data_IF_839611547528
#
_entry.id   IF_839611547528
#
_cell.length_a   1.000
_cell.length_b   1.000
_cell.length_c   1.000
_cell.angle_alpha   90.00
_cell.angle_beta   90.00
_cell.angle_gamma   90.00
#
_symmetry.space_group_name_H-M   'P 1'
#
loop_
_entity.id
_entity.type
_entity.pdbx_description
1 polymer ?
#
# COMPACT_ATOMS: atom_id res chain seq x y z
N UNK A 1 -11.44 8.91 -15.11
CA UNK A 1 -12.36 8.09 -13.92
C UNK A 1 -11.79 9.85 -12.53
N UNK A 2 -13.19 9.87 -12.40
CA UNK A 2 -13.00 11.16 -11.66
C UNK A 2 -13.32 10.50 -10.14
N UNK A 3 -12.04 10.68 -9.41
CA UNK A 3 -12.36 10.50 -7.59
C UNK A 3 -12.29 11.62 -6.61
N UNK A 4 -12.91 11.91 -5.69
CA UNK A 4 -12.86 12.80 -4.71
C UNK A 4 -11.76 12.43 -3.91
N UNK A 5 -10.55 12.78 -3.57
CA UNK A 5 -9.65 13.14 -2.82
C UNK A 5 -9.65 13.83 -1.78
N UNK A 6 -10.33 13.76 -0.42
CA UNK A 6 -10.78 14.20 0.44
C UNK A 6 -9.62 15.08 1.35
N UNK A 7 -8.25 14.86 0.79
CA UNK A 7 -7.16 15.59 1.87
C UNK A 7 -6.10 16.64 1.21
N UNK A 8 -6.58 16.04 -0.24
CA UNK A 8 -6.15 17.26 -1.39
C UNK A 8 -7.52 18.72 -0.94
N UNK A 9 -8.34 18.87 -0.87
CA UNK A 9 -9.18 19.82 -0.55
C UNK A 9 -9.48 20.37 -1.83
N UNK A 10 -9.02 19.24 -2.98
CA UNK A 10 -9.86 20.23 -4.37
C UNK A 10 -9.84 18.91 -5.39
N UNK A 11 -11.23 19.00 -6.14
CA UNK A 11 -11.58 17.90 -6.74
C UNK A 11 -10.52 17.99 -8.10
N UNK A 12 -9.55 16.50 -7.96
CA UNK A 12 -8.70 16.52 -9.13
C UNK A 12 -9.48 15.75 -10.63
N UNK A 13 -10.10 15.74 -11.28
CA UNK A 13 -10.99 15.11 -12.38
C UNK A 13 -8.81 14.84 -13.34
N UNK A 14 -8.59 13.48 -13.24
CA UNK A 14 -7.53 13.21 -14.14
C UNK A 14 -8.24 12.49 -15.37
N UNK A 15 -8.03 12.90 -16.65
CA UNK A 15 -8.48 12.36 -18.06
C UNK A 15 -7.34 11.83 -18.38
N UNK A 16 -7.08 10.39 -18.52
CA UNK A 16 -6.13 9.47 -18.91
C UNK A 16 -6.92 8.81 -20.35
N UNK A 17 -6.72 8.62 -20.86
CA UNK A 17 -6.74 7.69 -22.23
C UNK A 17 -6.47 6.30 -21.67
N UNK A 18 -7.59 5.45 -22.31
CA UNK A 18 -7.02 3.91 -22.00
C UNK A 18 -5.66 4.10 -22.78
N UNK A 19 -4.77 3.78 -22.15
CA UNK A 19 -3.62 3.49 -23.26
C UNK A 19 -2.73 2.74 -22.16
N UNK A 20 -1.64 2.19 -22.51
CA UNK A 20 -0.52 1.45 -22.09
C UNK A 20 0.96 2.23 -22.03
N UNK A 21 1.76 2.25 -20.83
CA UNK A 21 2.76 3.25 -20.65
C UNK A 21 3.78 1.68 -19.66
N UNK A 22 5.02 1.85 -20.30
CA UNK A 22 5.76 0.88 -19.82
C UNK A 22 7.13 2.03 -19.17
N UNK A 23 6.87 1.82 -17.80
CA UNK A 23 7.75 2.16 -16.97
C UNK A 23 8.97 1.73 -16.81
N UNK A 24 10.07 2.33 -17.03
CA UNK A 24 11.45 1.27 -17.35
C UNK A 24 12.05 2.02 -15.89
N UNK A 25 11.82 2.96 -15.45
CA UNK A 25 12.60 3.28 -14.84
C UNK A 25 12.57 3.28 -12.60
N UNK A 26 11.36 2.33 -12.73
CA UNK A 26 11.16 1.82 -11.15
C UNK A 26 12.46 1.20 -11.19
N UNK A 27 13.13 1.83 -9.85
CA UNK A 27 14.14 0.78 -9.28
C UNK A 27 13.55 -0.35 -9.33
N UNK A 28 14.79 -1.42 -9.35
CA UNK A 28 14.39 -2.44 -8.85
C UNK A 28 14.62 -3.06 -7.60
N UNK A 29 13.73 -4.26 -7.04
CA UNK A 29 13.62 -4.39 -5.70
C UNK A 29 14.19 -5.61 -5.73
N UNK A 30 15.44 -5.83 -5.00
CA UNK A 30 16.16 -7.16 -4.86
C UNK A 30 16.61 -7.84 -3.84
N UNK A 31 15.43 -7.09 -2.44
CA UNK A 31 14.94 -7.93 -1.56
C UNK A 31 13.58 -8.43 -1.89
N UNK A 32 13.29 -10.15 -1.43
CA UNK A 32 12.44 -10.35 -1.51
C UNK A 32 11.00 -9.96 -0.20
N UNK A 33 9.80 -9.85 -0.32
CA UNK A 33 9.07 -9.38 0.05
C UNK A 33 8.71 -7.75 0.45
N UNK A 34 9.15 -6.77 -0.49
CA UNK A 34 9.00 -5.10 -0.99
C UNK A 34 8.36 -4.87 -1.70
N UNK A 35 7.77 -5.98 -2.47
CA UNK A 35 7.12 -5.77 -4.55
C UNK A 35 5.89 -4.83 -3.80
N UNK A 36 5.44 -4.74 -2.93
CA UNK A 36 4.10 -4.21 -2.38
C UNK A 36 4.71 -2.66 -1.96
N UNK A 37 5.59 -2.35 -0.96
CA UNK A 37 5.69 -1.30 -0.75
C UNK A 37 6.20 -0.45 -2.28
N UNK A 38 7.09 -1.10 -3.00
CA UNK A 38 7.58 -0.18 -4.33
C UNK A 38 6.49 0.01 -5.06
N UNK A 39 5.27 -0.94 -5.10
CA UNK A 39 4.31 -1.07 -5.96
C UNK A 39 3.10 0.55 -5.36
N UNK A 40 3.02 0.36 -3.92
CA UNK A 40 2.34 1.75 -3.27
C UNK A 40 3.11 2.99 -3.50
N UNK A 41 4.20 2.77 -3.70
CA UNK A 41 5.44 3.46 -3.89
C UNK A 41 4.93 4.31 -5.34
N UNK A 42 4.96 3.64 -6.15
CA UNK A 42 4.75 4.18 -7.71
C UNK A 42 3.63 4.53 -7.97
N UNK A 43 2.21 4.15 -7.67
CA UNK A 43 1.06 4.94 -7.32
C UNK A 43 1.11 6.24 -6.73
N UNK A 44 1.25 6.12 -5.59
CA UNK A 44 1.59 7.39 -4.94
C UNK A 44 2.50 8.37 -6.15
N UNK A 45 3.66 8.40 -6.14
CA UNK A 45 4.12 9.22 -7.60
C UNK A 45 3.25 9.34 -8.77
N UNK A 46 2.72 8.91 -9.07
CA UNK A 46 1.67 8.25 -10.58
C UNK A 46 0.64 9.54 -9.88
N UNK A 47 -0.23 9.28 -9.13
CA UNK A 47 -1.12 9.96 -8.65
C UNK A 47 -0.90 11.71 -8.68
N UNK A 48 0.29 11.79 -7.95
CA UNK A 48 1.32 13.37 -7.57
C UNK A 48 1.73 13.67 -8.68
N UNK A 49 1.96 12.85 -9.90
CA UNK A 49 3.12 13.42 -11.07
C UNK A 49 4.09 13.71 -10.75
N UNK A 50 4.60 13.34 -10.00
CA UNK A 50 6.29 12.84 -9.29
C UNK A 50 6.92 11.80 -10.21
N UNK A 51 8.07 12.08 -10.61
CA UNK A 51 8.95 11.06 -10.52
C UNK A 51 9.19 9.84 -9.88
N UNK A 52 9.30 8.51 -10.34
CA UNK A 52 9.39 7.64 -9.87
C UNK A 52 10.77 7.00 -9.03
N UNK A 53 11.58 7.93 -8.95
CA UNK A 53 12.48 8.06 -8.47
C UNK A 53 12.48 8.35 -6.86
N UNK A 54 13.20 7.95 -5.89
CA UNK A 54 12.78 7.68 -4.61
C UNK A 54 12.90 6.78 -3.66
N UNK A 55 12.87 5.61 -4.11
CA UNK A 55 12.56 4.18 -3.79
C UNK A 55 13.85 3.08 -3.88
N UNK A 56 14.16 2.68 -2.85
CA UNK A 56 15.40 1.85 -2.93
C UNK A 56 15.82 0.50 -1.90
N UNK A 57 16.05 -0.10 -1.87
CA UNK A 57 16.21 -0.71 -1.05
C UNK A 57 16.71 -0.57 0.63
N UNK A 58 17.21 0.62 0.32
CA UNK A 58 18.41 1.04 1.75
C UNK A 58 16.90 1.71 2.82
N UNK A 59 16.17 2.83 1.92
CA UNK A 59 15.28 3.31 2.53
C UNK A 59 13.63 3.24 2.49
N UNK A 60 13.45 1.50 1.84
CA UNK A 60 12.09 0.76 1.93
C UNK A 60 11.46 0.63 3.17
N UNK A 61 12.35 0.66 4.21
CA UNK A 61 11.88 0.21 5.32
C UNK A 61 11.14 1.31 6.34
N UNK A 62 11.73 2.90 6.24
CA UNK A 62 11.17 4.02 6.34
C UNK A 62 9.62 4.16 5.86
N UNK A 63 9.49 4.07 4.00
CA UNK A 63 8.39 4.26 3.68
C UNK A 63 7.51 3.55 4.26
N UNK A 64 7.89 1.45 4.45
CA UNK A 64 7.04 0.87 4.72
C UNK A 64 6.47 1.31 6.26
N UNK A 65 7.39 1.72 6.91
CA UNK A 65 7.22 2.14 8.36
C UNK A 65 5.72 3.26 8.20
N UNK A 66 6.54 4.18 7.68
CA UNK A 66 5.51 5.78 6.88
C UNK A 66 3.83 5.30 6.14
N UNK A 67 3.90 4.37 5.29
CA UNK A 67 2.59 3.76 4.76
C UNK A 67 1.94 2.87 5.83
N UNK A 68 2.43 2.40 6.94
CA UNK A 68 1.72 1.27 8.18
C UNK A 68 1.15 2.80 8.93
N UNK A 69 1.98 3.95 9.43
CA UNK A 69 1.71 4.61 10.72
C UNK A 69 0.53 5.44 9.49
N UNK A 70 0.00 6.17 8.62
CA UNK A 70 -0.67 6.91 7.57
C UNK A 70 -1.75 5.76 7.77
N UNK A 71 -1.86 4.51 7.54
CA UNK A 71 -2.85 3.87 6.96
C UNK A 71 -4.00 3.38 8.45
N UNK A 72 -2.69 3.30 9.65
CA UNK A 72 -3.70 2.93 10.73
C UNK A 72 -4.16 4.16 11.39
N UNK A 73 -3.70 5.18 10.79
CA UNK A 73 -4.45 6.90 11.18
C UNK A 73 -5.59 7.10 10.63
N UNK A 74 -5.46 6.15 9.17
CA UNK A 74 -7.12 6.45 8.49
C UNK A 74 -8.17 5.69 8.77
N UNK A 75 -7.62 4.49 9.84
CA UNK A 75 -8.38 2.87 10.50
C UNK A 75 -9.50 3.83 11.29
N UNK A 76 -10.51 3.44 11.31
CA UNK A 76 -11.22 3.71 12.69
C UNK A 76 -11.31 2.22 13.77
N UNK A 77 -10.69 2.17 14.67
CA UNK A 77 -10.65 0.62 15.38
C UNK A 77 -11.93 -0.35 15.67
N UNK A 78 -13.35 0.55 14.96
CA UNK A 78 -14.06 -0.62 14.91
C UNK A 78 -13.50 -1.00 13.56
N UNK A 79 -13.03 -0.83 12.59
CA UNK A 79 -13.06 -1.55 10.63
C UNK A 79 -11.74 -2.41 11.13
N UNK A 80 -10.49 -2.18 11.82
CA UNK A 80 -9.70 -3.09 12.07
C UNK A 80 -10.48 -4.24 12.09
N UNK A 81 -11.43 -4.81 13.39
CA UNK A 81 -11.64 -5.87 13.30
C UNK A 81 -12.70 -6.61 11.99
N UNK A 82 -13.34 -5.68 11.17
CA UNK A 82 -13.88 -6.29 10.15
C UNK A 82 -13.02 -6.84 8.99
N UNK A 83 -11.19 -6.24 8.59
CA UNK A 83 -10.82 -6.92 7.67
C UNK A 83 -10.26 -8.08 7.32
N UNK A 84 -12.01 -8.65 6.68
CA UNK A 84 -12.00 -10.24 6.10
C UNK A 84 -12.32 -9.70 4.76
N UNK A 85 -11.46 -10.38 4.03
CA UNK A 85 -11.23 -10.61 2.51
C UNK A 85 -12.95 -11.43 2.86
N UNK A 86 -13.94 -10.93 2.17
CA UNK A 86 -15.29 -11.83 1.71
C UNK A 86 -15.36 -13.08 0.96
N UNK A 87 -13.74 -13.15 0.37
CA UNK A 87 -13.41 -14.39 -0.48
C UNK A 87 -12.62 -15.34 0.19
N UNK A 88 -12.87 -16.59 1.08
CA UNK A 88 -12.24 -17.24 1.43
C UNK A 88 -11.04 -17.26 0.70
N UNK A 89 -9.70 -17.18 1.21
CA UNK A 89 -8.68 -18.21 1.23
C UNK A 89 -8.49 -19.13 0.75
N UNK A 90 -7.73 -19.89 -0.56
CA UNK A 90 -7.36 -20.94 -0.78
C UNK A 90 -7.06 -22.14 0.05
N UNK A 91 -7.54 -23.21 0.58
CA UNK A 91 -7.18 -23.92 1.26
C UNK A 91 -5.80 -24.29 1.19
N UNK A 92 -4.43 -24.02 0.49
CA UNK A 92 -3.53 -24.43 0.48
C UNK A 92 -2.64 -24.50 1.99
N UNK A 93 -2.34 -25.63 2.07
CA UNK A 93 -1.70 -26.09 3.46
C UNK A 93 -0.21 -24.90 3.99
N UNK A 94 0.15 -24.08 3.22
CA UNK A 94 1.37 -23.14 3.28
C UNK A 94 1.34 -22.49 4.08
N UNK A 95 -0.21 -21.88 4.85
CA UNK A 95 -0.39 -20.93 5.26
C UNK A 95 0.32 -20.78 6.86
N UNK A 96 1.42 -21.53 7.00
CA UNK A 96 1.70 -21.04 8.75
C UNK A 96 2.43 -20.52 8.81
N UNK A 97 1.72 -18.78 8.75
CA UNK A 97 2.32 -17.88 10.14
C UNK A 97 0.92 -16.74 10.09
N UNK A 98 0.13 -17.21 11.07
CA UNK A 98 -0.61 -16.79 11.63
C UNK A 98 -0.08 -15.67 12.43
N UNK A 99 -0.59 -14.19 12.56
CA UNK A 99 0.15 -13.42 13.80
C UNK A 99 -0.58 -13.74 14.82
N UNK A 100 0.80 -13.91 15.52
CA UNK A 100 0.54 -14.15 17.08
C UNK A 100 0.00 -12.64 17.40
N UNK A 101 -1.24 -12.72 17.67
CA UNK A 101 -1.59 -11.17 19.00
C UNK A 101 -1.62 -11.97 19.95
N UNK A 102 -0.92 -12.18 20.57
CA UNK A 102 -0.72 -12.15 22.29
C UNK A 102 -0.27 -11.39 22.90
N UNK A 103 -1.01 -10.50 23.20
CA UNK A 103 -0.70 -9.27 24.00
C UNK A 103 -1.94 -7.93 24.43
N UNK A 104 -3.25 -9.00 24.39
CA UNK A 104 -3.93 -7.54 25.38
C UNK A 104 -4.89 -7.84 25.81
N UNK A 105 -4.50 -8.98 26.57
CA UNK A 105 -5.33 -9.84 27.73
C UNK A 105 -5.21 -10.11 29.31
N UNK A 106 -4.02 -9.20 29.76
CA UNK A 106 -3.76 -8.57 30.87
C UNK A 106 -3.63 -7.65 31.66
N UNK A 107 -4.45 -6.90 31.35
CA UNK A 107 -4.99 -5.96 32.37
C UNK A 107 -6.26 -5.87 33.44
#
# INVERSE_FOLDING_TARGET
MQYKNDYLGHEKTFEFPIGFENHTTVPQNEQSGDCGVYTLKCIECLALGRSLTGINDTNVDDIRLKYAAEMMDELDLSDFLQITSPYPRGTSDDDRSGLQTDLLDSL
#
